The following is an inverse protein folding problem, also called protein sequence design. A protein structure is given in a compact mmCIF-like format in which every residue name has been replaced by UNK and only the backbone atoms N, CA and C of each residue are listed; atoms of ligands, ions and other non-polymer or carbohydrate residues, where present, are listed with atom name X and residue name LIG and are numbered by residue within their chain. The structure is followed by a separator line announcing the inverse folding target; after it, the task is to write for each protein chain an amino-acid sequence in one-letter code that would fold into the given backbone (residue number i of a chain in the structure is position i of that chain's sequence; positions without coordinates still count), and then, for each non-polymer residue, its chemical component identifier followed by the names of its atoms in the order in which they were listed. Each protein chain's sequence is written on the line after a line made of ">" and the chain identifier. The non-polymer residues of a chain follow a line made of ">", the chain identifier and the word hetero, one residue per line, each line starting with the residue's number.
data_IF_563491242056
#
_entry.id   IF_563491242056
#
_cell.length_a   1.000
_cell.length_b   1.000
_cell.length_c   1.000
_cell.angle_alpha   90.00
_cell.angle_beta   90.00
_cell.angle_gamma   90.00
#
_symmetry.space_group_name_H-M   'P 1'
#
loop_
_entity.id
_entity.type
_entity.pdbx_description
1 polymer ?
#
# COMPACT_ATOMS: atom_id res chain seq x y z
N UNK A 1 21.58 -1.28 22.44
CA UNK A 1 20.49 -1.11 22.38
C UNK A 1 19.93 -2.29 21.57
N UNK A 2 18.75 -2.76 21.36
CA UNK A 2 18.29 -3.84 20.65
C UNK A 2 16.99 -3.10 19.84
N UNK A 3 16.99 -3.53 18.80
CA UNK A 3 16.27 -2.48 17.40
C UNK A 3 14.12 -3.50 17.38
N UNK A 4 13.84 -2.21 17.81
CA UNK A 4 11.85 -3.33 18.17
C UNK A 4 11.71 -3.56 16.85
N UNK A 5 12.19 -3.44 16.22
CA UNK A 5 11.56 -3.98 14.20
C UNK A 5 12.45 -6.20 14.62
N UNK A 6 13.53 -5.53 14.36
CA UNK A 6 14.18 -7.39 14.04
C UNK A 6 15.07 -7.99 15.12
N UNK A 7 15.27 -6.90 16.04
CA UNK A 7 15.69 -7.63 17.59
C UNK A 7 17.16 -7.48 17.47
N UNK A 8 18.18 -7.07 16.12
CA UNK A 8 19.54 -6.31 15.86
C UNK A 8 20.05 -5.98 17.03
N UNK A 9 21.44 -5.72 17.28
CA UNK A 9 22.07 -4.79 18.21
C UNK A 9 22.42 -3.86 17.25
N UNK A 10 21.41 -2.67 18.10
CA UNK A 10 21.65 -1.52 17.91
C UNK A 10 23.15 -0.70 18.86
N UNK A 11 24.34 0.02 18.22
CA UNK A 11 25.26 0.39 19.11
C UNK A 11 25.20 1.62 18.74
N UNK A 12 24.63 2.44 19.23
CA UNK A 12 24.10 3.72 19.43
C UNK A 12 24.79 4.20 20.94
N UNK A 13 25.68 5.92 20.91
CA UNK A 13 25.59 6.20 21.86
C UNK A 13 24.48 7.23 22.82
N UNK A 14 23.94 6.60 24.16
CA UNK A 14 23.07 7.73 24.60
C UNK A 14 23.10 9.16 25.41
N UNK A 15 24.80 9.44 25.13
CA UNK A 15 24.77 10.79 25.65
C UNK A 15 24.71 11.54 23.73
N UNK A 16 24.72 11.13 23.33
CA UNK A 16 24.70 11.98 21.72
C UNK A 16 23.18 11.69 21.25
N UNK A 17 22.73 11.29 21.42
CA UNK A 17 20.99 10.92 21.00
C UNK A 17 20.17 12.18 22.21
N UNK A 18 19.26 12.70 21.27
CA UNK A 18 18.13 13.72 22.12
C UNK A 18 17.11 13.21 21.66
N UNK A 19 15.40 13.70 22.34
CA UNK A 19 14.30 13.34 22.12
C UNK A 19 13.82 13.99 20.87
N UNK A 20 13.94 13.04 19.95
CA UNK A 20 13.28 13.88 18.29
C UNK A 20 13.91 13.23 17.52
N UNK A 21 15.20 13.13 17.95
CA UNK A 21 16.32 12.05 16.81
C UNK A 21 15.83 10.64 16.12
N UNK A 22 16.25 10.99 14.57
CA UNK A 22 15.93 9.88 13.45
C UNK A 22 16.81 9.48 13.34
N UNK A 23 16.30 8.06 12.92
CA UNK A 23 18.04 7.04 12.69
C UNK A 23 17.51 5.82 11.73
N UNK A 24 17.57 5.11 10.93
CA UNK A 24 17.75 4.04 10.17
C UNK A 24 18.24 3.13 10.77
N UNK A 25 17.81 2.20 10.86
CA UNK A 25 18.62 0.17 11.24
C UNK A 25 19.11 -0.14 10.33
N UNK A 26 21.07 -0.06 10.17
CA UNK A 26 21.32 -1.02 9.25
C UNK A 26 21.39 -2.37 8.92
N UNK A 27 20.28 -2.81 9.71
CA UNK A 27 20.22 -4.68 9.83
C UNK A 27 19.06 -4.74 8.96
N UNK A 28 17.80 -3.90 9.04
CA UNK A 28 16.51 -4.47 8.35
C UNK A 28 15.90 -3.42 7.45
N UNK A 29 16.83 -1.96 7.51
CA UNK A 29 15.91 -0.78 7.03
C UNK A 29 15.24 -0.12 7.63
N UNK A 30 14.58 -0.26 8.42
CA UNK A 30 13.53 0.54 9.21
C UNK A 30 13.88 1.63 10.18
N UNK A 31 13.30 2.62 9.64
CA UNK A 31 13.35 3.83 10.57
C UNK A 31 12.95 4.10 11.61
N UNK A 32 13.44 4.69 12.68
CA UNK A 32 13.38 4.58 14.14
C UNK A 32 13.66 6.21 15.08
N UNK A 33 12.57 6.58 15.69
CA UNK A 33 13.23 7.91 16.74
C UNK A 33 12.95 7.75 17.80
N UNK A 34 14.03 8.24 18.84
CA UNK A 34 14.26 8.70 20.01
C UNK A 34 12.87 9.27 20.63
N UNK A 35 12.13 8.43 21.39
CA UNK A 35 10.75 8.95 21.76
C UNK A 35 10.36 9.21 23.29
N UNK A 36 12.14 9.16 24.48
CA UNK A 36 12.41 9.59 25.70
C UNK A 36 13.67 9.03 25.70
N UNK A 37 14.75 10.08 26.70
CA UNK A 37 16.13 9.09 27.06
C UNK A 37 15.91 9.55 28.66
N UNK A 38 15.27 8.79 29.42
CA UNK A 38 15.39 9.19 31.50
C UNK A 38 13.99 7.67 31.16
N UNK A 39 13.85 6.63 30.99
CA UNK A 39 14.91 5.80 30.10
C UNK A 39 14.89 5.94 28.59
N UNK A 40 15.99 5.42 27.84
CA UNK A 40 16.03 5.81 26.41
C UNK A 40 14.55 4.55 26.07
N UNK A 41 13.88 5.12 25.19
CA UNK A 41 12.88 4.81 24.49
C UNK A 41 12.66 4.84 22.80
N UNK A 42 12.59 4.27 22.19
CA UNK A 42 12.71 4.53 20.29
C UNK A 42 11.70 3.15 20.23
N UNK A 43 11.05 4.17 19.04
CA UNK A 43 9.67 3.53 18.29
C UNK A 43 10.08 3.49 16.78
N UNK A 44 9.56 2.67 15.95
CA UNK A 44 9.79 2.41 14.40
C UNK A 44 8.96 3.91 14.55
N UNK A 45 9.86 4.87 13.08
CA UNK A 45 9.02 5.76 12.20
C UNK A 45 8.08 5.02 11.43
N UNK A 46 6.85 4.54 11.60
CA UNK A 46 5.68 4.58 10.79
C UNK A 46 5.30 5.16 9.80
N UNK A 47 6.36 5.56 9.00
CA UNK A 47 5.93 5.99 7.74
C UNK A 47 4.37 5.66 6.74
N UNK A 48 3.21 6.05 6.71
CA UNK A 48 2.35 6.16 6.54
C UNK A 48 2.07 6.17 5.20
N UNK A 49 3.08 5.97 3.89
CA UNK A 49 3.27 6.24 2.58
C UNK A 49 3.67 5.42 2.08
N UNK A 50 3.38 3.83 2.64
CA UNK A 50 4.06 2.69 2.06
C UNK A 50 2.53 1.99 1.84
N UNK A 51 1.90 2.73 1.05
CA UNK A 51 0.25 1.89 0.89
C UNK A 51 -0.12 2.01 -0.49
N UNK A 52 1.24 1.95 -1.51
CA UNK A 52 0.87 2.20 -2.94
C UNK A 52 1.84 0.80 -3.88
N UNK A 53 1.64 -0.19 -3.46
CA UNK A 53 1.69 -1.23 -4.28
C UNK A 53 1.02 -2.78 -4.04
N UNK A 54 -0.30 -2.83 -4.58
CA UNK A 54 -0.78 -4.20 -5.04
C UNK A 54 -2.13 -3.59 -5.93
N UNK A 55 -2.22 -4.22 -7.46
CA UNK A 55 -2.39 -3.53 -8.34
C UNK A 55 -3.76 -4.39 -8.44
N UNK A 56 -4.95 -4.09 -8.40
CA UNK A 56 -6.13 -4.10 -8.90
C UNK A 56 -6.19 -4.22 -10.04
N UNK A 57 -5.59 -3.96 -11.25
CA UNK A 57 -5.75 -3.47 -12.41
C UNK A 57 -6.36 -4.82 -13.20
N UNK A 58 -7.50 -4.48 -14.01
CA UNK A 58 -7.73 -4.46 -15.45
C UNK A 58 -8.80 -6.50 -14.95
N UNK A 59 -9.92 -6.40 -14.70
CA UNK A 59 -10.97 -7.02 -15.01
C UNK A 59 -12.31 -6.86 -15.79
N UNK A 60 -11.84 -6.10 -17.14
CA UNK A 60 -12.62 -5.55 -18.25
C UNK A 60 -13.37 -7.05 -19.09
N UNK A 61 -14.60 -7.57 -18.66
CA UNK A 61 -15.43 -8.73 -19.38
C UNK A 61 -15.80 -7.90 -20.54
N UNK A 62 -15.26 -7.90 -21.29
CA UNK A 62 -15.77 -7.46 -23.30
C UNK A 62 -16.52 -8.41 -23.21
N UNK A 63 -18.04 -9.08 -22.88
CA UNK A 63 -18.55 -9.43 -23.63
C UNK A 63 -19.57 -9.13 -24.82
N UNK A 64 -19.20 -8.99 -25.95
CA UNK A 64 -19.30 -8.63 -27.40
C UNK A 64 -20.37 -9.98 -27.65
N UNK A 65 -20.77 -10.36 -28.79
CA UNK A 65 -22.13 -10.48 -29.64
C UNK A 65 -23.06 -11.46 -28.87
N UNK A 66 -24.32 -12.24 -29.37
CA UNK A 66 -25.13 -12.18 -30.79
C UNK A 66 -26.32 -11.71 -30.11
N UNK A 67 -27.66 -12.36 -30.87
CA UNK A 67 -27.86 -12.46 -32.24
C UNK A 67 -28.71 -11.73 -32.19
N UNK A 68 -29.25 -11.11 -33.66
CA UNK A 68 -30.68 -10.68 -34.32
C UNK A 68 -32.04 -11.49 -33.87
N UNK A 69 -33.05 -10.70 -33.62
CA UNK A 69 -34.29 -10.51 -33.68
C UNK A 69 -35.35 -9.19 -33.82
N UNK A 70 -36.59 -8.85 -34.72
CA UNK A 70 -37.12 -9.49 -35.98
C UNK A 70 -37.48 -8.86 -36.74
N UNK A 71 -37.26 -9.47 -38.06
CA UNK A 71 -38.52 -8.84 -39.59
C UNK A 71 -38.77 -7.45 -39.80
N UNK A 72 -38.28 -6.57 -40.54
CA UNK A 72 -39.25 -4.91 -41.14
C UNK A 72 -40.56 -5.65 -41.37
N UNK A 73 -41.21 -4.37 -41.59
CA UNK A 73 -42.60 -3.85 -41.96
C UNK A 73 -42.48 -4.07 -43.46
N UNK A 74 -43.09 -5.18 -43.90
CA UNK A 74 -43.29 -5.22 -45.48
C UNK A 74 -45.07 -6.05 -45.38
N UNK A 75 -46.11 -5.69 -45.22
CA UNK A 75 -46.75 -4.83 -46.42
C UNK A 75 -48.26 -5.79 -46.74
N UNK A 76 -48.98 -5.32 -47.23
CA UNK A 76 -50.39 -5.55 -48.35
C UNK A 76 -51.13 -6.87 -47.73
N UNK A 77 -51.87 -6.62 -46.91
CA UNK A 77 -53.03 -7.02 -46.31
C UNK A 77 -54.08 -6.36 -47.46
N UNK A 78 -54.31 -5.76 -48.22
CA UNK A 78 -55.19 -4.55 -49.40
C UNK A 78 -55.32 -6.11 -50.51
N UNK A 79 -56.93 -5.71 -50.51
CA UNK A 79 -57.12 -6.82 -51.24
C UNK A 79 -57.89 -6.27 -52.91
N UNK A 80 -57.48 -6.85 -53.73
CA UNK A 80 -58.34 -7.74 -54.68
C UNK A 80 -58.32 -8.24 -55.78
#
# INVERSE_FOLDING_TARGET
>A
MECPVCNAALDLDEDELDEGDEFTCEECGAELAVTSKEPLEIEPVSDAEDDDEDEDEEDVEEEEEDEDLDEEEEESEEWK
#
